data_IF_378207549071
#
_entry.id   IF_378207549071
#
_cell.length_a   1.000
_cell.length_b   1.000
_cell.length_c   1.000
_cell.angle_alpha   90.00
_cell.angle_beta   90.00
_cell.angle_gamma   90.00
#
_symmetry.space_group_name_H-M   'P 1'
#
loop_
_entity.id
_entity.type
_entity.pdbx_description
1 polymer ?
#
# COMPACT_ATOMS: atom_id res chain seq x y z
N UNK A 1 -26.78 2.88 -10.00
CA UNK A 1 -26.43 2.34 -8.94
C UNK A 1 -25.60 3.61 -8.54
N UNK A 2 -25.97 3.79 -7.10
CA UNK A 2 -24.70 4.68 -6.69
C UNK A 2 -23.83 3.94 -5.59
N UNK A 3 -22.26 3.96 -5.45
CA UNK A 3 -21.83 3.11 -4.59
C UNK A 3 -21.08 4.35 -3.52
N UNK A 4 -21.25 4.39 -2.83
CA UNK A 4 -20.83 4.95 -1.60
C UNK A 4 -19.21 4.47 -1.22
N UNK A 5 -18.24 5.14 -1.77
CA UNK A 5 -16.51 4.91 -1.60
C UNK A 5 -16.75 5.27 -0.02
N UNK A 6 -16.11 4.38 0.60
CA UNK A 6 -15.59 4.76 1.81
C UNK A 6 -14.26 5.35 1.55
N UNK A 7 -14.39 7.18 2.69
CA UNK A 7 -13.25 7.69 2.93
C UNK A 7 -12.58 7.15 3.74
N UNK A 8 -11.35 6.70 2.55
CA UNK A 8 -9.83 5.71 3.46
C UNK A 8 -9.16 5.94 2.32
N UNK A 9 -8.89 6.43 2.56
CA UNK A 9 -7.34 7.29 2.43
C UNK A 9 -5.76 6.58 2.65
N UNK A 10 -4.67 6.57 2.45
CA UNK A 10 -3.63 6.28 2.58
C UNK A 10 -3.25 7.42 4.21
N UNK A 11 -2.69 6.39 5.24
CA UNK A 11 -1.84 6.84 6.12
C UNK A 11 -2.62 6.08 7.76
N UNK A 12 -2.93 6.53 8.46
CA UNK A 12 -3.40 5.56 9.78
C UNK A 12 -5.01 4.84 9.52
N UNK A 13 -5.40 4.09 9.78
CA UNK A 13 -6.86 3.75 9.54
C UNK A 13 -7.11 3.14 10.88
N UNK A 14 -8.09 3.47 11.70
CA UNK A 14 -8.65 2.89 13.16
C UNK A 14 -9.58 2.35 12.82
N UNK A 15 -9.95 0.90 13.37
CA UNK A 15 -10.93 -0.43 13.34
C UNK A 15 -11.51 0.21 12.09
N UNK A 16 -10.92 -0.10 10.76
CA UNK A 16 -11.63 -0.55 9.55
C UNK A 16 -12.26 -1.56 9.14
N UNK A 17 -13.52 -1.26 8.79
CA UNK A 17 -14.36 -2.64 7.96
C UNK A 17 -14.00 -3.06 6.54
N UNK A 18 -14.09 -4.37 6.60
CA UNK A 18 -13.76 -5.22 5.55
C UNK A 18 -12.08 -5.72 5.93
N UNK A 19 -11.62 -5.45 4.11
CA UNK A 19 -10.36 -6.87 4.03
C UNK A 19 -9.37 -5.52 3.14
N UNK A 20 -8.03 -5.47 3.44
CA UNK A 20 -7.26 -4.71 3.37
C UNK A 20 -6.50 -5.76 2.12
N UNK A 21 -6.26 -5.42 0.92
CA UNK A 21 -5.46 -5.62 -0.44
C UNK A 21 -4.35 -5.08 -0.63
N UNK A 22 -3.28 -5.28 -0.97
CA UNK A 22 -1.88 -5.09 -1.52
C UNK A 22 -1.67 -5.99 -2.63
N UNK A 23 -0.87 -5.03 -3.63
CA UNK A 23 -0.09 -6.10 -4.73
C UNK A 23 1.63 -5.33 -4.15
N UNK A 24 2.33 -6.67 -4.06
CA UNK A 24 3.90 -6.15 -4.07
C UNK A 24 4.64 -7.11 -5.05
N UNK A 25 4.89 -6.84 -6.22
CA UNK A 25 5.01 -7.33 -7.60
C UNK A 25 6.44 -7.27 -8.00
N UNK A 26 7.15 -6.37 -7.19
CA UNK A 26 7.94 -5.62 -8.37
C UNK A 26 9.67 -6.17 -7.52
N UNK A 27 9.46 -6.97 -6.40
CA UNK A 27 10.60 -7.75 -5.95
C UNK A 27 11.78 -8.10 -6.47
N UNK A 28 11.28 -8.78 -7.48
CA UNK A 28 11.84 -9.47 -8.47
C UNK A 28 12.60 -8.50 -9.87
N UNK A 29 12.15 -7.56 -10.16
CA UNK A 29 12.43 -6.54 -11.33
C UNK A 29 11.22 -7.08 -12.59
N UNK A 30 10.50 -8.07 -12.35
CA UNK A 30 10.10 -9.24 -13.11
C UNK A 30 8.39 -8.21 -13.71
N UNK A 31 8.00 -7.32 -13.20
CA UNK A 31 6.52 -6.73 -13.06
C UNK A 31 6.77 -5.03 -13.46
N UNK A 32 7.40 -4.43 -14.34
CA UNK A 32 7.64 -2.81 -14.56
C UNK A 32 6.61 -2.58 -15.58
N UNK A 33 5.25 -2.84 -15.63
CA UNK A 33 4.13 -2.25 -15.99
C UNK A 33 3.64 -0.78 -15.91
N UNK A 34 3.24 -0.01 -16.65
CA UNK A 34 2.79 0.82 -16.70
C UNK A 34 1.33 1.50 -16.22
N UNK A 35 1.74 1.60 -15.00
CA UNK A 35 -0.40 2.67 -14.77
C UNK A 35 -1.07 2.84 -15.44
N UNK A 36 -2.16 2.73 -15.51
CA UNK A 36 -3.54 3.26 -16.14
C UNK A 36 -3.78 4.68 -15.68
N UNK A 37 -3.89 5.53 -16.59
CA UNK A 37 -4.35 6.92 -15.85
C UNK A 37 -4.89 7.30 -14.91
N UNK A 38 -5.78 6.76 -15.43
CA UNK A 38 -7.31 7.06 -13.95
C UNK A 38 -6.85 5.87 -13.04
N UNK A 39 -6.27 6.48 -11.59
CA UNK A 39 -6.91 5.85 -10.35
C UNK A 39 -8.16 5.29 -10.17
N UNK A 40 -8.51 4.29 -9.97
CA UNK A 40 -9.42 3.64 -9.46
C UNK A 40 -10.32 4.12 -7.98
N UNK A 41 -11.34 4.33 -7.19
CA UNK A 41 -11.76 4.77 -6.49
C UNK A 41 -11.29 3.96 -5.09
N UNK A 42 -10.90 2.98 -5.22
CA UNK A 42 -10.73 1.63 -4.59
C UNK A 42 -9.24 1.71 -3.83
N UNK A 43 -8.08 2.36 -4.67
CA UNK A 43 -6.94 2.20 -4.79
C UNK A 43 -6.62 3.68 -3.64
N UNK A 44 -5.89 3.34 -2.34
CA UNK A 44 -5.42 4.11 -1.82
C UNK A 44 -3.90 4.77 -2.05
N UNK A 45 -2.93 3.87 -2.55
CA UNK A 45 -1.81 3.96 -3.06
C UNK A 45 -1.37 3.52 -4.49
N UNK A 46 -0.83 3.95 -4.68
CA UNK A 46 0.25 3.03 -6.15
C UNK A 46 1.29 3.18 -6.94
N UNK A 47 2.25 2.82 -6.67
CA UNK A 47 3.97 3.01 -7.11
C UNK A 47 4.27 1.81 -8.37
N UNK A 48 5.07 2.78 -9.29
CA UNK A 48 5.44 2.10 -10.33
C UNK A 48 7.13 2.52 -10.52
N UNK A 49 7.82 2.72 -9.76
CA UNK A 49 9.10 2.71 -9.92
C UNK A 49 10.38 2.30 -11.23
N UNK A 50 9.79 1.74 -11.46
CA UNK A 50 11.24 0.64 -12.53
C UNK A 50 11.89 0.17 -11.92
N UNK A 51 12.02 -0.06 -10.93
CA UNK A 51 13.10 -0.80 -9.49
C UNK A 51 12.45 -1.90 -8.61
N UNK A 52 12.96 -2.84 -8.08
CA UNK A 52 12.77 -3.79 -7.11
C UNK A 52 12.70 -3.08 -5.93
N UNK A 53 11.89 -3.81 -5.09
CA UNK A 53 11.14 -3.09 -4.15
C UNK A 53 10.79 -4.24 -3.03
N UNK A 54 10.66 -3.64 -1.75
CA UNK A 54 10.62 -4.65 -1.21
C UNK A 54 9.68 -4.27 0.19
N UNK A 55 8.51 -5.08 1.19
CA UNK A 55 7.94 -4.14 2.13
C UNK A 55 7.97 -5.24 3.43
N UNK A 56 8.34 -4.21 4.42
CA UNK A 56 8.59 -4.84 6.03
C UNK A 56 6.89 -4.27 6.24
N UNK A 57 6.64 -5.72 6.95
CA UNK A 57 5.36 -5.33 7.84
C UNK A 57 5.37 -5.81 9.34
N UNK A 58 5.15 -5.29 9.88
CA UNK A 58 5.44 -4.99 11.55
C UNK A 58 3.73 -5.18 11.77
N UNK A 59 3.61 -6.33 12.86
CA UNK A 59 2.65 -6.27 13.53
C UNK A 59 2.52 -6.55 14.78
N UNK A 60 1.73 -5.96 15.84
CA UNK A 60 1.66 -5.45 17.32
C UNK A 60 0.14 -6.38 17.52
N UNK A 61 -0.06 -6.56 18.93
CA UNK A 61 -1.46 -7.02 19.65
C UNK A 61 -2.80 -5.63 18.91
N UNK A 62 -2.28 -4.57 18.29
CA UNK A 62 -3.19 -3.96 18.07
C UNK A 62 -3.19 -3.05 17.12
N UNK A 63 -2.11 -3.38 16.51
CA UNK A 63 -1.03 -2.43 14.86
C UNK A 63 -0.74 -3.68 14.09
N UNK A 64 -1.10 -3.10 12.44
CA UNK A 64 -0.61 -3.74 11.16
C UNK A 64 0.47 -2.43 10.59
N UNK A 65 1.09 -2.61 10.33
CA UNK A 65 2.03 -1.31 9.59
C UNK A 65 3.04 -2.13 8.54
N UNK A 66 2.65 -1.23 7.62
CA UNK A 66 3.00 -1.77 6.26
C UNK A 66 4.41 0.03 5.91
N UNK A 67 5.80 -0.46 5.43
CA UNK A 67 6.88 0.54 4.84
C UNK A 67 7.50 -0.47 3.48
N UNK A 68 7.54 0.27 2.88
CA UNK A 68 8.02 -0.37 1.15
C UNK A 68 9.04 0.46 0.67
N UNK A 69 10.20 0.12 0.27
CA UNK A 69 11.28 0.47 0.23
C UNK A 69 11.99 0.13 -1.09
N UNK A 70 12.80 0.99 -1.71
CA UNK A 70 13.60 0.93 -2.94
C UNK A 70 14.58 -0.19 -2.14
N UNK A 71 14.80 -1.68 -3.37
CA UNK A 71 15.55 -2.22 -2.99
C UNK A 71 17.65 -2.23 -2.86
N UNK A 72 17.37 -1.11 -3.86
CA UNK A 72 18.86 -0.71 -4.10
C UNK A 72 19.32 -0.03 -3.23
N UNK A 73 18.64 1.66 -3.01
CA UNK A 73 19.00 2.04 -2.34
C UNK A 73 18.27 2.08 -0.60
N UNK A 74 17.95 1.76 -0.13
CA UNK A 74 16.86 1.15 0.99
C UNK A 74 15.95 2.16 1.38
N UNK A 75 15.40 3.56 0.81
CA UNK A 75 15.00 4.65 1.13
C UNK A 75 13.76 3.97 1.00
N UNK A 76 12.77 4.71 1.52
CA UNK A 76 11.02 4.61 1.34
C UNK A 76 10.39 5.33 0.59
N UNK A 77 9.60 4.81 -0.24
CA UNK A 77 9.26 4.78 -1.47
C UNK A 77 7.86 5.63 -1.48
N UNK A 78 7.25 5.13 -0.04
CA UNK A 78 6.24 5.84 0.31
C UNK A 78 5.44 5.95 1.58
N UNK A 79 4.75 6.33 2.37
CA UNK A 79 4.49 6.74 3.73
C UNK A 79 3.48 5.94 4.13
N UNK A 80 4.84 5.22 5.40
CA UNK A 80 3.84 4.10 6.13
C UNK A 80 2.24 4.18 5.76
N UNK A 81 1.70 2.82 6.00
CA UNK A 81 -0.02 2.21 5.93
C UNK A 81 0.31 1.92 7.21
N UNK A 82 -0.66 2.10 7.92
CA UNK A 82 -1.34 1.37 9.50
C UNK A 82 -2.96 1.23 9.78
N UNK A 83 -3.04 -0.29 10.04
CA UNK A 83 -4.02 -0.20 10.87
C UNK A 83 -4.21 -0.40 12.17
N UNK A 84 -4.68 0.12 13.04
CA UNK A 84 -4.73 0.12 14.78
C UNK A 84 -6.26 -0.27 14.90
N UNK A 85 -6.38 -1.86 15.65
CA UNK A 85 -7.48 -1.49 16.33
C UNK A 85 -7.41 -1.22 18.08
N UNK A 86 -8.91 -1.00 18.22
CA UNK A 86 -8.61 -0.04 19.65
C UNK A 86 -9.52 -1.54 21.13
#
# INVERSE_FOLDING_TARGET
MCYTIADMSQGVLRNPKGVFYMSSNSATGSKFYELIPQQQDYIAARSQTWRPTYSVIRITNNSFTINTYDAETGTPIDSSYSIIKD
#
